data_IF_948200959199
#
_entry.id   IF_948200959199
#
_cell.length_a   1.000
_cell.length_b   1.000
_cell.length_c   1.000
_cell.angle_alpha   90.00
_cell.angle_beta   90.00
_cell.angle_gamma   90.00
#
_symmetry.space_group_name_H-M   'P 1'
#
loop_
_entity.id
_entity.type
_entity.pdbx_description
1 polymer ?
#
# COMPACT_ATOMS: atom_id res chain seq x y z
N UNK A 1 -23.58 18.85 12.14
CA UNK A 1 -22.49 17.80 11.47
C UNK A 1 -22.15 18.28 9.87
N UNK A 2 -23.12 18.09 9.36
CA UNK A 2 -22.57 18.21 8.16
C UNK A 2 -21.29 19.59 7.63
N UNK A 3 -21.28 20.19 7.89
CA UNK A 3 -19.63 21.08 7.75
C UNK A 3 -18.42 21.20 8.74
N UNK A 4 -18.62 20.03 9.53
CA UNK A 4 -17.36 20.05 10.29
C UNK A 4 -15.95 19.22 9.83
N UNK A 5 -16.66 17.99 9.00
CA UNK A 5 -15.62 17.19 8.41
C UNK A 5 -15.54 18.08 7.35
N UNK A 6 -15.74 18.49 6.63
CA UNK A 6 -15.29 19.61 5.27
C UNK A 6 -14.38 20.51 6.00
N UNK A 7 -14.73 21.44 7.30
CA UNK A 7 -13.60 22.67 8.34
C UNK A 7 -12.31 21.65 8.36
N UNK A 8 -12.58 20.24 9.02
CA UNK A 8 -11.14 19.89 9.46
C UNK A 8 -10.15 19.25 8.27
N UNK A 9 -11.19 18.60 6.87
CA UNK A 9 -10.52 18.47 5.92
C UNK A 9 -9.75 19.89 5.11
N UNK A 10 -10.75 20.88 5.23
CA UNK A 10 -9.97 22.07 4.88
C UNK A 10 -8.99 22.68 5.61
N UNK A 11 -9.15 22.68 6.89
CA UNK A 11 -7.33 23.14 7.85
C UNK A 11 -6.46 22.20 7.73
N UNK A 12 -6.73 20.86 7.31
CA UNK A 12 -5.46 19.84 6.76
C UNK A 12 -5.17 20.20 5.77
N UNK A 13 -6.01 20.62 4.41
CA UNK A 13 -4.96 20.75 3.36
C UNK A 13 -4.56 22.39 3.04
N UNK A 14 -4.93 23.26 3.91
CA UNK A 14 -4.82 24.78 4.14
C UNK A 14 -3.09 24.29 4.77
N UNK A 15 -2.80 23.91 5.60
CA UNK A 15 -1.48 23.34 6.70
C UNK A 15 -0.46 22.90 5.37
N UNK A 16 -1.22 21.35 4.91
CA UNK A 16 -0.28 20.91 3.93
C UNK A 16 0.14 21.99 2.84
N UNK A 17 -0.87 22.77 2.04
CA UNK A 17 -0.65 23.78 1.34
C UNK A 17 0.94 24.37 1.73
N UNK A 18 0.70 24.81 2.98
CA UNK A 18 1.38 26.33 3.56
C UNK A 18 2.88 25.26 3.87
N UNK A 19 3.14 24.11 4.28
CA UNK A 19 4.15 23.19 4.60
C UNK A 19 5.00 23.29 3.41
N UNK A 20 3.99 23.04 2.27
CA UNK A 20 4.59 22.70 0.93
C UNK A 20 4.88 23.64 -0.12
N UNK A 21 6.26 24.02 0.47
CA UNK A 21 6.97 25.47 -0.26
C UNK A 21 7.54 25.11 -1.45
N UNK A 22 7.07 25.69 -2.80
CA UNK A 22 7.81 25.27 -4.13
C UNK A 22 9.28 25.33 -4.40
N UNK A 23 9.81 24.56 -5.02
CA UNK A 23 11.12 23.94 -5.11
C UNK A 23 11.73 23.88 -6.29
N UNK A 24 12.82 24.77 -6.46
CA UNK A 24 13.33 24.39 -7.89
C UNK A 24 14.51 23.58 -7.53
N UNK A 25 15.08 22.93 -6.90
CA UNK A 25 15.97 22.00 -6.44
C UNK A 25 15.87 20.65 -7.42
N UNK A 26 16.45 20.05 -8.24
CA UNK A 26 15.84 18.51 -8.34
C UNK A 26 16.21 17.69 -7.80
N UNK A 27 17.20 17.72 -6.61
CA UNK A 27 17.15 16.98 -5.45
C UNK A 27 16.37 16.80 -4.30
N UNK A 28 15.93 17.92 -4.24
CA UNK A 28 14.32 18.37 -3.23
C UNK A 28 13.37 18.16 -4.13
N UNK A 29 12.91 17.83 -5.02
CA UNK A 29 11.91 17.31 -5.89
C UNK A 29 11.62 15.77 -6.03
N UNK A 30 12.63 15.24 -6.34
CA UNK A 30 12.75 13.61 -6.89
C UNK A 30 13.26 12.78 -5.77
N UNK A 31 13.77 13.42 -4.68
CA UNK A 31 15.12 12.48 -3.51
C UNK A 31 14.82 12.74 -2.60
N UNK A 32 13.99 14.09 -2.11
CA UNK A 32 13.27 14.43 -0.65
C UNK A 32 14.59 15.22 0.29
N UNK A 33 15.45 15.43 -0.65
CA UNK A 33 16.77 16.09 0.37
C UNK A 33 16.38 17.73 0.08
N UNK A 34 16.90 17.86 1.62
CA UNK A 34 16.75 19.38 2.02
C UNK A 34 17.68 20.29 0.95
N UNK A 35 17.27 21.82 0.85
CA UNK A 35 17.77 22.66 0.20
C UNK A 35 18.94 22.23 0.83
N UNK A 36 19.42 22.15 2.28
CA UNK A 36 20.62 22.28 2.62
C UNK A 36 21.57 21.38 2.67
N UNK A 37 21.08 19.82 1.75
CA UNK A 37 21.35 18.75 1.32
C UNK A 37 21.71 17.38 2.83
N UNK A 38 20.91 17.81 3.81
CA UNK A 38 20.33 17.27 4.58
C UNK A 38 19.60 15.92 4.13
N UNK A 39 19.73 14.76 4.28
CA UNK A 39 18.93 13.25 4.55
C UNK A 39 17.60 13.89 5.29
N UNK A 40 16.61 13.19 5.57
CA UNK A 40 15.64 13.51 6.28
C UNK A 40 15.98 12.51 7.41
N UNK A 41 15.89 13.05 8.72
CA UNK A 41 15.49 12.19 10.32
C UNK A 41 14.72 11.07 10.69
N UNK A 42 15.46 10.13 11.34
CA UNK A 42 14.76 9.02 11.94
C UNK A 42 12.92 9.65 11.92
N UNK A 43 12.77 10.18 12.83
CA UNK A 43 11.22 10.43 13.05
C UNK A 43 10.35 11.06 12.12
N UNK A 44 11.10 11.75 11.02
CA UNK A 44 10.76 12.45 9.79
C UNK A 44 10.44 11.44 8.92
N UNK A 45 11.01 10.12 8.92
CA UNK A 45 11.12 9.10 7.92
C UNK A 45 10.21 8.08 8.03
N UNK A 46 10.15 7.61 9.71
CA UNK A 46 9.43 6.68 10.25
C UNK A 46 7.65 7.45 10.25
N UNK A 47 7.69 8.65 10.48
CA UNK A 47 6.16 9.39 10.20
C UNK A 47 5.78 9.08 8.73
N UNK A 48 6.68 9.55 8.15
CA UNK A 48 6.24 9.54 6.03
C UNK A 48 6.07 7.85 6.14
N UNK A 49 6.55 7.21 6.17
CA UNK A 49 6.38 5.63 6.35
C UNK A 49 5.45 5.25 6.52
N UNK A 50 4.75 5.66 8.06
CA UNK A 50 3.33 5.19 8.31
C UNK A 50 2.39 5.44 7.85
N UNK A 51 2.55 7.12 7.76
CA UNK A 51 0.98 7.44 7.30
C UNK A 51 0.92 7.46 5.74
N UNK A 52 2.07 6.97 4.85
CA UNK A 52 1.30 7.07 3.98
C UNK A 52 1.41 5.26 3.35
N UNK A 53 1.99 4.20 4.48
CA UNK A 53 0.89 3.19 4.14
C UNK A 53 -0.01 3.10 4.90
N UNK A 54 -0.44 3.35 5.86
CA UNK A 54 -1.81 3.67 6.23
C UNK A 54 -2.51 4.09 5.47
N UNK A 55 -3.11 3.59 4.80
CA UNK A 55 -4.32 4.22 3.61
C UNK A 55 -5.46 4.50 4.04
N UNK A 56 -6.34 5.19 3.09
CA UNK A 56 -7.96 5.36 3.88
C UNK A 56 -8.40 4.05 3.85
N UNK A 57 -8.10 3.43 2.73
CA UNK A 57 -8.95 2.33 2.66
C UNK A 57 -8.33 1.02 3.42
N UNK A 58 -7.05 1.27 3.86
CA UNK A 58 -6.48 0.08 5.13
C UNK A 58 -7.06 0.23 6.10
N UNK A 59 -7.38 1.41 6.99
CA UNK A 59 -8.35 2.02 7.89
C UNK A 59 -9.65 1.29 7.87
N UNK A 60 -10.35 1.39 6.43
CA UNK A 60 -11.58 1.42 6.37
C UNK A 60 -11.98 -0.45 6.01
N UNK A 61 -10.75 -1.15 5.81
CA UNK A 61 -10.69 -2.56 5.36
C UNK A 61 -10.73 -2.98 6.55
N UNK A 62 -9.67 -2.50 7.07
CA UNK A 62 -9.33 -3.18 9.02
C UNK A 62 -10.65 -3.14 9.42
N UNK A 63 -11.66 -1.45 9.62
CA UNK A 63 -12.45 -2.04 10.46
C UNK A 63 -13.64 -3.20 10.04
N UNK A 64 -13.81 -2.98 8.42
CA UNK A 64 -14.53 -3.96 7.74
C UNK A 64 -13.81 -5.37 7.95
N UNK A 65 -13.41 -6.21 7.86
CA UNK A 65 -12.81 -6.98 8.43
C UNK A 65 -12.86 -7.32 9.63
N UNK A 66 -12.44 -6.93 10.93
CA UNK A 66 -13.05 -6.75 12.21
C UNK A 66 -14.66 -6.76 12.79
N UNK A 67 -15.08 -6.22 12.17
CA UNK A 67 -16.82 -6.34 11.34
C UNK A 67 -17.27 -7.61 10.99
N UNK A 68 -16.87 -8.23 10.21
CA UNK A 68 -17.21 -9.37 9.88
C UNK A 68 -16.70 -10.85 10.53
N UNK A 69 -15.29 -10.56 10.70
CA UNK A 69 -14.44 -11.95 11.11
C UNK A 69 -13.51 -11.43 12.58
N UNK A 70 -14.31 -11.02 13.43
CA UNK A 70 -13.75 -9.89 14.67
C UNK A 70 -12.62 -9.94 14.48
N UNK A 71 -11.53 -10.24 15.58
CA UNK A 71 -10.09 -10.39 16.00
C UNK A 71 -9.39 -10.58 14.90
N UNK A 72 -9.63 -11.52 14.23
CA UNK A 72 -8.76 -12.60 13.35
C UNK A 72 -9.12 -12.19 12.06
N UNK A 73 -9.98 -11.68 11.75
CA UNK A 73 -10.32 -10.41 10.35
C UNK A 73 -9.28 -9.28 10.20
N UNK A 74 -8.93 -8.39 11.58
CA UNK A 74 -8.54 -7.05 11.99
C UNK A 74 -6.86 -7.95 12.32
N UNK A 75 -6.41 -9.13 12.88
CA UNK A 75 -5.72 -9.49 12.69
C UNK A 75 -4.44 -9.98 11.33
N UNK A 76 -5.59 -10.35 10.31
CA UNK A 76 -5.32 -10.24 9.36
C UNK A 76 -4.66 -9.16 8.49
N UNK A 77 -5.40 -8.14 8.42
CA UNK A 77 -4.92 -6.80 7.59
C UNK A 77 -3.51 -6.65 8.33
N UNK A 78 -3.49 -6.08 9.46
CA UNK A 78 -2.59 -6.07 10.24
C UNK A 78 -0.76 -6.96 10.26
N UNK A 79 -1.35 -7.94 9.69
CA UNK A 79 0.13 -9.14 9.12
C UNK A 79 0.80 -8.41 7.69
N UNK A 80 -0.41 -7.73 6.93
CA UNK A 80 0.23 -7.18 5.75
C UNK A 80 1.74 -6.09 6.46
N UNK A 81 1.18 -5.33 7.36
CA UNK A 81 2.41 -4.63 7.82
C UNK A 81 3.62 -5.04 8.27
N UNK A 82 3.87 -6.30 8.60
CA UNK A 82 4.97 -7.04 8.48
C UNK A 82 5.59 -6.53 7.16
N UNK A 83 5.42 -6.25 6.61
CA UNK A 83 5.69 -5.84 5.15
C UNK A 83 6.89 -5.09 5.50
N UNK A 84 6.86 -4.12 6.15
CA UNK A 84 8.19 -3.06 7.08
C UNK A 84 9.32 -3.81 6.99
N UNK A 85 8.86 -5.16 8.14
CA UNK A 85 10.13 -6.08 8.53
C UNK A 85 10.70 -6.52 7.11
N UNK A 86 10.04 -6.97 6.09
CA UNK A 86 10.38 -7.72 5.10
C UNK A 86 11.23 -6.36 3.97
N UNK A 87 10.35 -5.33 4.11
CA UNK A 87 11.02 -4.33 3.04
C UNK A 87 11.91 -3.93 3.84
N UNK A 88 12.28 -3.62 4.91
CA UNK A 88 13.70 -3.59 5.87
C UNK A 88 14.98 -4.65 5.65
N UNK A 89 14.46 -5.62 5.70
CA UNK A 89 15.41 -6.70 5.02
C UNK A 89 15.76 -6.74 3.44
N UNK A 90 14.86 -6.47 2.85
CA UNK A 90 15.14 -6.61 1.49
C UNK A 90 16.10 -5.06 0.84
N UNK A 91 15.63 -4.03 1.45
CA UNK A 91 16.73 -2.55 1.49
C UNK A 91 18.15 -2.79 1.88
N UNK A 92 18.04 -3.27 3.53
CA UNK A 92 19.20 -3.96 3.89
C UNK A 92 20.39 -4.44 2.95
N UNK A 93 19.96 -5.56 2.11
CA UNK A 93 20.68 -6.39 1.25
C UNK A 93 20.71 -5.25 -0.28
N UNK A 94 19.59 -4.61 -0.91
CA UNK A 94 19.37 -4.23 -1.99
C UNK A 94 20.82 -3.10 -1.95
N UNK A 95 20.30 -2.41 -1.03
CA UNK A 95 21.14 -0.77 -0.77
C UNK A 95 22.35 -0.91 -0.33
N UNK A 96 22.44 -1.74 0.60
CA UNK A 96 23.81 -1.63 1.84
C UNK A 96 24.54 -2.78 1.59
N UNK A 97 24.09 -4.06 0.85
CA UNK A 97 24.97 -4.99 0.66
C UNK A 97 25.68 -4.97 -0.87
N UNK A 98 24.31 -5.19 -1.43
CA UNK A 98 24.44 -4.90 -2.83
C UNK A 98 25.19 -3.78 -3.65
N UNK A 99 24.66 -2.46 -3.20
CA UNK A 99 25.29 -1.40 -3.69
C UNK A 99 24.04 -1.06 -4.94
N UNK A 100 23.20 -1.27 -5.01
CA UNK A 100 22.33 -0.60 -6.15
C UNK A 100 21.22 0.47 -5.45
N UNK A 101 21.39 1.58 -6.77
CA UNK A 101 20.71 2.61 -5.91
C UNK A 101 18.98 2.39 -6.04
N UNK A 102 18.37 1.48 -6.91
CA UNK A 102 16.63 1.63 -7.18
C UNK A 102 16.84 -0.36 -7.44
N UNK A 103 15.25 -0.50 -7.04
CA UNK A 103 14.84 -1.76 -7.56
C UNK A 103 14.78 -2.08 -8.97
N UNK A 104 14.59 -1.06 -9.74
CA UNK A 104 14.94 -1.04 -10.98
C UNK A 104 16.69 -1.42 -11.91
N UNK A 105 17.51 -0.64 -11.02
CA UNK A 105 18.61 -0.96 -11.10
C UNK A 105 19.29 -2.41 -10.67
N UNK A 106 18.77 -3.08 -9.81
CA UNK A 106 18.74 -4.41 -9.47
C UNK A 106 18.25 -5.54 -10.16
N UNK A 107 17.01 -5.13 -10.99
CA UNK A 107 16.18 -5.73 -11.44
C UNK A 107 16.66 -5.87 -13.10
N UNK A 108 17.01 -4.89 -13.44
CA UNK A 108 17.85 -4.78 -14.82
C UNK A 108 19.54 -5.28 -14.20
N UNK A 109 20.30 -5.62 -13.59
CA UNK A 109 21.73 -5.83 -13.57
C UNK A 109 21.40 -7.35 -13.69
N UNK A 110 20.16 -8.04 -13.20
CA UNK A 110 19.61 -9.70 -13.43
C UNK A 110 18.77 -10.00 -14.41
N UNK A 111 17.84 -9.24 -14.92
CA UNK A 111 16.81 -9.60 -15.89
C UNK A 111 17.06 -8.53 -16.89
N UNK A 112 18.08 -8.04 -17.55
CA UNK A 112 18.04 -6.66 -18.01
C UNK A 112 17.06 -6.12 -18.19
N UNK A 113 16.22 -5.79 -19.70
CA UNK A 113 14.99 -5.12 -20.08
C UNK A 113 13.80 -5.60 -19.75
N UNK A 114 13.78 -6.87 -19.69
CA UNK A 114 12.33 -7.61 -19.02
C UNK A 114 12.41 -7.89 -17.60
N UNK A 115 13.44 -7.23 -17.06
CA UNK A 115 13.51 -6.67 -15.41
C UNK A 115 12.69 -5.74 -14.95
N UNK A 116 13.07 -4.73 -15.84
CA UNK A 116 12.22 -2.99 -15.52
C UNK A 116 11.01 -3.78 -16.18
N UNK A 117 11.00 -3.80 -17.16
CA UNK A 117 9.77 -3.63 -17.89
C UNK A 117 8.35 -4.26 -17.26
N UNK A 118 8.78 -5.46 -16.92
CA UNK A 118 7.62 -5.99 -15.73
C UNK A 118 7.52 -5.52 -14.50
N UNK A 119 8.35 -5.27 -14.01
CA UNK A 119 8.03 -4.45 -12.56
C UNK A 119 7.39 -2.96 -12.81
N UNK A 120 7.79 -2.26 -14.03
CA UNK A 120 7.53 -0.80 -13.99
C UNK A 120 5.90 -0.93 -14.64
N UNK A 121 5.52 -2.19 -15.47
CA UNK A 121 4.59 -2.09 -15.32
C UNK A 121 3.53 -2.73 -14.16
N UNK A 122 4.16 -3.50 -13.30
CA UNK A 122 2.93 -3.87 -12.39
C UNK A 122 2.73 -2.19 -11.35
N UNK A 123 3.77 -1.72 -11.39
CA UNK A 123 4.16 -0.63 -10.45
C UNK A 123 3.62 0.07 -10.68
N UNK A 124 3.51 1.21 -12.19
CA UNK A 124 2.40 1.99 -12.56
C UNK A 124 1.25 1.65 -12.51
N UNK A 125 0.62 0.40 -12.86
CA UNK A 125 -0.90 -0.06 -12.17
C UNK A 125 -1.00 0.06 -10.87
N UNK A 126 -0.09 -0.03 -9.99
CA UNK A 126 -0.01 -0.09 -8.20
C UNK A 126 -0.45 1.42 -7.98
N UNK A 127 0.54 2.34 -8.62
CA UNK A 127 0.57 3.68 -8.33
C UNK A 127 -1.55 4.38 -8.65
N UNK A 128 -1.55 3.77 -10.20
CA UNK A 128 -2.91 4.18 -10.35
C UNK A 128 -4.19 4.04 -9.44
N UNK A 129 -4.04 2.69 -9.17
CA UNK A 129 -5.02 2.07 -8.36
C UNK A 129 -5.10 2.73 -6.92
N UNK A 130 -3.72 3.01 -6.55
CA UNK A 130 -3.56 3.99 -5.03
C UNK A 130 -4.61 5.02 -5.04
N UNK A 131 -3.92 6.35 -6.19
CA UNK A 131 -4.90 7.52 -6.59
C UNK A 131 -6.73 6.95 -6.33
N UNK A 132 -7.03 6.18 -7.21
CA UNK A 132 -8.65 5.81 -7.11
C UNK A 132 -8.78 5.31 -6.01
N UNK A 133 -7.86 4.30 -5.37
CA UNK A 133 -8.88 3.76 -4.30
C UNK A 133 -8.77 4.99 -2.96
N UNK A 134 -7.92 5.70 -3.10
CA UNK A 134 -8.42 6.68 -1.68
C UNK A 134 -8.82 7.98 -2.57
N UNK A 135 -9.33 8.08 -3.40
CA UNK A 135 -10.85 9.08 -4.26
C UNK A 135 -11.73 8.87 -3.69
N UNK A 136 -11.41 7.51 -4.08
CA UNK A 136 -13.20 6.09 -3.61
C UNK A 136 -13.84 6.83 -2.24
N UNK A 137 -12.47 6.44 -1.34
CA UNK A 137 -13.23 6.68 0.27
C UNK A 137 -12.94 8.29 0.55
N UNK A 138 -12.44 8.72 0.01
CA UNK A 138 -12.71 10.56 -0.30
C UNK A 138 -14.39 10.79 -0.54
N UNK A 139 -14.49 10.40 -1.75
CA UNK A 139 -16.37 10.35 -2.30
C UNK A 139 -17.07 9.62 -1.25
N UNK A 140 -16.66 8.91 -0.90
CA UNK A 140 -18.16 8.07 0.02
C UNK A 140 -18.62 8.80 1.47
N UNK A 141 -16.74 9.30 1.96
CA UNK A 141 -17.22 9.77 3.58
C UNK A 141 -18.01 11.49 2.68
N UNK A 142 -18.04 11.81 1.80
CA UNK A 142 -18.81 12.85 1.55
C UNK A 142 -20.30 12.61 1.08
N UNK A 143 -20.35 11.90 0.47
CA UNK A 143 -21.62 11.79 -0.12
C UNK A 143 -22.09 10.59 -0.59
N UNK A 144 -23.45 9.90 -0.88
CA UNK A 144 -23.49 9.00 -1.96
C UNK A 144 -22.70 9.11 -3.37
N UNK A 145 -22.40 7.93 -3.92
CA UNK A 145 -21.84 7.59 -4.69
C UNK A 145 -23.06 8.05 -5.76
N UNK A 146 -21.92 9.40 -6.65
CA UNK A 146 -22.41 9.82 -7.54
C UNK A 146 -23.36 11.20 -7.19
N UNK A 147 -23.30 11.44 -6.20
CA UNK A 147 -24.25 12.72 -5.46
C UNK A 147 -23.00 14.14 -5.95
N UNK A 148 -23.93 15.35 -5.86
CA UNK A 148 -22.67 16.31 -6.04
C UNK A 148 -21.68 16.49 -5.34
N UNK A 149 -22.16 16.67 -3.77
CA UNK A 149 -20.98 16.55 -2.61
C UNK A 149 -19.77 15.22 -3.13
N UNK A 150 -20.30 14.08 -3.01
CA UNK A 150 -19.39 13.22 -3.90
C UNK A 150 -18.64 13.43 -4.98
N UNK A 151 -18.97 13.72 -6.06
CA UNK A 151 -18.02 14.05 -6.98
C UNK A 151 -17.32 15.77 -6.41
N UNK A 152 -17.84 16.58 -6.29
CA UNK A 152 -17.13 17.67 -5.42
C UNK A 152 -15.93 17.72 -4.31
N UNK A 153 -16.14 16.79 -3.85
CA UNK A 153 -15.26 16.24 -2.68
C UNK A 153 -13.99 15.74 -3.72
N UNK A 154 -14.39 14.63 -4.38
CA UNK A 154 -13.46 14.24 -5.06
C UNK A 154 -12.59 15.06 -5.98
N UNK A 155 -13.43 15.82 -6.63
CA UNK A 155 -12.45 16.99 -7.40
C UNK A 155 -12.02 18.07 -6.46
N UNK A 156 -12.25 18.31 -5.41
CA UNK A 156 -11.50 19.28 -4.62
C UNK A 156 -10.32 18.79 -3.45
N UNK A 157 -10.40 17.40 -3.46
CA UNK A 157 -9.45 16.77 -3.10
C UNK A 157 -7.59 16.31 -3.88
N UNK A 158 -8.39 16.32 -5.30
CA UNK A 158 -7.64 15.91 -6.03
C UNK A 158 -6.80 17.17 -6.45
N UNK A 159 -7.52 18.18 -6.47
CA UNK A 159 -7.13 19.35 -6.77
C UNK A 159 -6.05 19.96 -6.08
N UNK A 160 -6.23 20.03 -4.45
CA UNK A 160 -5.57 20.55 -3.54
C UNK A 160 -4.34 19.94 -3.25
N UNK A 161 -4.86 18.60 -3.61
CA UNK A 161 -3.75 17.66 -3.26
C UNK A 161 -2.62 17.65 -4.31
N UNK A 162 -2.83 17.37 -5.45
CA UNK A 162 -2.15 17.72 -6.87
C UNK A 162 -1.28 18.94 -6.66
N UNK A 163 -2.11 20.04 -6.20
CA UNK A 163 -1.28 21.47 -6.27
C UNK A 163 -0.32 21.28 -5.29
N UNK A 164 -0.79 20.83 -4.15
CA UNK A 164 1.06 21.16 -3.36
C UNK A 164 1.59 20.12 -3.40
N UNK A 165 1.89 18.89 -3.94
CA UNK A 165 2.39 17.82 -4.20
C UNK A 165 3.23 18.23 -5.16
N UNK A 166 2.56 19.11 -6.53
CA UNK A 166 3.32 19.85 -7.72
C UNK A 166 4.05 20.82 -7.02
N UNK A 167 4.08 21.28 -5.51
CA UNK A 167 4.85 22.71 -5.15
C UNK A 167 6.50 22.09 -5.01
N UNK A 168 6.34 20.88 -3.90
CA UNK A 168 7.51 20.70 -3.60
C UNK A 168 8.11 19.06 -3.85
N UNK A 169 7.49 18.23 -4.65
CA UNK A 169 7.86 17.17 -4.61
C UNK A 169 7.93 16.37 -3.27
N UNK A 170 8.69 15.44 -3.86
CA UNK A 170 9.14 14.26 -2.42
C UNK A 170 9.61 14.89 -0.98
N UNK A 171 10.01 16.04 -1.32
CA UNK A 171 10.34 16.66 0.19
C UNK A 171 8.82 17.30 0.88
N UNK A 172 8.12 18.32 -0.15
CA UNK A 172 7.16 18.34 0.34
C UNK A 172 6.24 17.14 0.93
N UNK A 173 5.91 16.26 0.93
CA UNK A 173 5.11 14.96 0.58
C UNK A 173 5.89 14.46 2.02
N UNK A 174 7.31 14.53 2.26
CA UNK A 174 7.72 14.16 3.75
C UNK A 174 7.35 15.20 4.56
N UNK A 175 7.31 16.34 4.32
CA UNK A 175 6.88 17.24 5.06
C UNK A 175 5.65 17.09 5.85
N UNK A 176 4.98 17.35 4.93
CA UNK A 176 3.59 17.18 5.25
C UNK A 176 2.93 15.60 5.52
N UNK A 177 3.69 14.43 5.57
CA UNK A 177 3.48 13.23 5.74
C UNK A 177 3.56 13.40 7.87
N UNK A 178 4.62 14.19 7.90
CA UNK A 178 4.80 14.58 9.72
C UNK A 178 4.00 15.30 9.82
N UNK A 179 3.10 15.94 9.49
CA UNK A 179 2.33 16.63 10.64
C UNK A 179 0.96 16.06 9.87
N UNK A 180 0.57 15.47 8.87
CA UNK A 180 -0.64 14.65 8.92
C UNK A 180 -0.66 13.30 9.63
N UNK A 181 1.09 12.57 10.14
CA UNK A 181 0.75 11.46 11.14
C UNK A 181 0.53 12.18 12.52
N UNK A 182 0.79 13.35 12.57
CA UNK A 182 0.89 13.77 14.19
C UNK A 182 -0.76 14.18 14.14
N UNK A 183 -1.28 14.31 13.16
CA UNK A 183 -3.19 14.67 13.35
C UNK A 183 -3.80 13.56 13.43
N UNK A 184 -3.50 12.50 12.30
CA UNK A 184 -3.71 11.15 12.65
C UNK A 184 -3.44 10.17 13.81
N UNK A 185 -2.57 10.46 14.31
CA UNK A 185 -2.26 9.40 15.89
C UNK A 185 -3.38 10.84 16.87
N UNK A 186 -3.61 12.13 16.85
CA UNK A 186 -4.11 12.95 17.69
C UNK A 186 -5.71 12.34 17.71
N UNK A 187 -6.22 12.49 16.25
CA UNK A 187 -7.72 11.91 15.93
C UNK A 187 -7.52 10.47 16.45
N UNK A 188 -7.04 9.04 16.42
CA UNK A 188 -7.09 7.99 16.70
C UNK A 188 -7.33 7.84 18.66
N UNK A 189 -5.98 8.72 19.28
CA UNK A 189 -5.56 8.87 20.29
C UNK A 189 -7.75 9.16 20.86
N UNK A 190 -7.82 10.31 20.35
CA UNK A 190 -9.26 10.92 20.63
C UNK A 190 -10.63 9.88 21.11
N UNK A 191 -10.48 9.42 19.43
CA UNK A 191 -11.36 8.33 18.65
C UNK A 191 -11.45 7.13 20.09
N UNK A 192 -10.17 6.61 20.31
CA UNK A 192 -10.04 5.30 20.98
C UNK A 192 -10.66 5.53 22.75
N UNK A 193 -10.54 6.67 23.38
CA UNK A 193 -10.14 7.20 24.41
C UNK A 193 -12.46 7.74 24.30
N UNK A 194 -12.74 7.92 23.41
CA UNK A 194 -13.93 7.96 23.21
C UNK A 194 -14.68 6.69 23.46
N UNK A 195 -14.07 5.72 22.52
CA UNK A 195 -14.93 4.28 22.59
C UNK A 195 -14.62 3.31 23.73
N UNK A 196 -13.28 3.64 24.17
CA UNK A 196 -13.43 3.08 25.45
C UNK A 196 -14.24 3.59 26.55
N UNK A 197 -14.39 4.42 26.53
CA UNK A 197 -15.58 5.27 27.66
C UNK A 197 -16.90 4.86 27.43
N UNK A 198 -16.64 4.25 26.43
CA UNK A 198 -18.61 3.68 26.25
C UNK A 198 -18.48 2.12 27.18
N UNK A 199 -17.42 1.80 27.46
CA UNK A 199 -17.23 0.13 28.35
C UNK A 199 -17.71 -0.90 27.23
N UNK A 200 -18.07 -0.84 26.31
CA UNK A 200 -17.77 -1.66 25.01
C UNK A 200 -17.10 -2.60 24.76
N UNK A 201 -15.63 -2.32 25.35
CA UNK A 201 -14.26 -3.02 25.13
C UNK A 201 -14.25 -4.01 26.38
N UNK A 202 -14.69 -5.46 25.69
CA UNK A 202 -14.82 -6.66 26.49
C UNK A 202 -14.70 -7.25 26.15
N UNK A 203 -14.17 -8.08 26.86
CA UNK A 203 -13.43 -9.94 25.88
C UNK A 203 -14.50 -10.52 25.11
N UNK A 204 -15.77 -10.78 26.02
CA UNK A 204 -16.90 -11.28 25.39
C UNK A 204 -16.98 -10.75 23.13
N UNK A 205 -17.00 -9.09 23.60
CA UNK A 205 -16.96 -8.76 22.55
C UNK A 205 -15.69 -8.57 21.86
N UNK A 206 -14.48 -8.37 21.82
CA UNK A 206 -13.13 -9.06 21.15
C UNK A 206 -13.12 -10.27 20.84
N UNK A 207 -13.97 -11.07 21.36
CA UNK A 207 -13.47 -12.62 20.94
C UNK A 207 -14.39 -13.01 20.24
N UNK A 208 -15.60 -11.92 19.97
CA UNK A 208 -17.32 -12.54 19.81
C UNK A 208 -16.95 -13.72 18.50
N UNK A 209 -15.62 -14.23 17.85
CA UNK A 209 -15.87 -14.77 16.44
C UNK A 209 -14.57 -16.15 17.27
N UNK A 210 -14.78 -17.49 17.37
CA UNK A 210 -13.57 -17.98 17.89
C UNK A 210 -12.65 -18.42 16.88
N UNK A 211 -11.39 -18.71 17.08
CA UNK A 211 -10.59 -18.96 15.78
C UNK A 211 -10.50 -20.49 15.56
N UNK A 212 -10.93 -20.52 14.03
CA UNK A 212 -10.77 -21.65 13.30
C UNK A 212 -10.17 -20.98 12.03
N UNK A 213 -9.08 -22.22 11.39
CA UNK A 213 -8.14 -21.87 10.67
C UNK A 213 -8.93 -22.43 9.08
N UNK A 214 -10.21 -23.10 9.07
CA UNK A 214 -10.90 -22.78 7.85
C UNK A 214 -11.84 -21.20 7.44
N UNK A 215 -12.19 -20.53 8.49
CA UNK A 215 -12.81 -19.56 8.50
C UNK A 215 -12.05 -17.97 7.82
N UNK A 216 -12.78 -17.45 7.17
CA UNK A 216 -12.03 -16.17 5.96
C UNK A 216 -11.15 -15.35 6.81
N UNK A 217 -10.75 -15.10 8.09
CA UNK A 217 -10.43 -13.84 8.56
C UNK A 217 -8.68 -14.78 8.95
N UNK A 218 -8.23 -16.11 9.52
CA UNK A 218 -6.85 -16.78 9.81
C UNK A 218 -6.78 -17.33 8.07
N UNK A 219 -7.82 -17.30 7.32
CA UNK A 219 -7.29 -17.88 6.09
C UNK A 219 -6.57 -16.40 5.41
N UNK A 220 -7.14 -15.38 5.26
CA UNK A 220 -6.68 -14.29 5.31
C UNK A 220 -5.43 -13.73 5.92
N UNK A 221 -4.82 -14.24 6.92
CA UNK A 221 -3.45 -13.93 7.61
C UNK A 221 -2.74 -14.75 6.62
N UNK A 222 -2.82 -16.21 6.54
CA UNK A 222 -1.78 -17.17 5.71
C UNK A 222 -1.74 -16.45 4.80
N UNK A 223 -2.49 -15.68 3.68
CA UNK A 223 -2.23 -15.24 2.34
C UNK A 223 -1.30 -13.93 3.11
N UNK A 224 -2.04 -12.81 3.87
CA UNK A 224 -1.10 -12.00 3.75
C UNK A 224 0.36 -12.29 4.15
N UNK A 225 0.69 -13.33 5.26
CA UNK A 225 2.07 -14.32 5.29
C UNK A 225 2.99 -14.60 3.96
N UNK A 226 2.02 -14.71 2.70
CA UNK A 226 2.87 -15.24 2.01
C UNK A 226 2.74 -13.99 1.17
N UNK A 227 2.51 -13.19 1.06
CA UNK A 227 2.32 -11.88 0.08
C UNK A 227 3.19 -10.88 0.63
N UNK A 228 3.59 -10.92 2.13
CA UNK A 228 4.84 -9.56 2.21
C UNK A 228 6.13 -10.12 2.03
N UNK A 229 6.41 -11.41 1.58
CA UNK A 229 7.73 -11.48 0.75
C UNK A 229 8.19 -10.74 -0.52
N UNK A 230 6.83 -9.94 -0.83
CA UNK A 230 7.37 -9.76 -2.11
C UNK A 230 6.47 -7.88 -2.26
N UNK A 231 5.48 -7.93 -1.27
CA UNK A 231 4.72 -6.61 -0.91
C UNK A 231 5.42 -5.33 -1.43
N UNK A 232 6.40 -5.42 -0.53
CA UNK A 232 7.67 -4.44 0.09
C UNK A 232 8.28 -3.63 -1.19
N UNK A 233 8.38 -4.68 -2.56
CA UNK A 233 9.40 -4.29 -3.75
C UNK A 233 8.44 -3.68 -4.76
N UNK A 234 7.48 -4.28 -4.86
CA UNK A 234 5.89 -3.68 -5.94
C UNK A 234 5.73 -2.13 -5.00
N UNK A 235 6.14 -1.41 -3.73
CA UNK A 235 5.43 -0.75 -3.82
C UNK A 235 6.68 0.33 -3.77
N UNK A 236 6.55 1.28 -4.97
CA UNK A 236 7.86 2.21 -4.87
C UNK A 236 7.46 3.64 -3.74
N UNK A 237 6.21 3.70 -3.26
CA UNK A 237 6.33 5.03 -2.10
C UNK A 237 6.76 4.54 -0.67
N UNK A 238 7.17 3.10 -0.75
CA UNK A 238 7.67 2.31 0.93
C UNK A 238 9.51 2.27 0.29
N UNK A 239 9.35 1.81 -1.04
CA UNK A 239 11.34 1.58 -0.99
C UNK A 239 11.57 2.98 -1.47
N UNK A 240 11.23 3.92 -1.83
CA UNK A 240 11.93 5.03 -2.00
C UNK A 240 12.47 5.99 -0.85
N UNK A 241 11.15 5.82 0.28
CA UNK A 241 12.07 6.33 1.79
C UNK A 241 12.77 5.03 2.41
N UNK A 242 13.19 3.90 1.74
CA UNK A 242 14.35 3.14 2.08
C UNK A 242 15.76 3.62 1.06
N UNK A 243 15.53 4.55 0.96
CA UNK A 243 16.79 5.04 -0.04
C UNK A 243 17.43 6.49 0.12
N UNK A 244 16.31 7.37 1.21
CA UNK A 244 16.56 8.59 1.55
C UNK A 244 18.10 8.62 2.84
N UNK A 245 17.99 7.67 3.92
CA UNK A 245 18.75 7.70 4.93
C UNK A 245 20.25 6.65 5.22
N UNK A 246 20.99 7.11 5.89
CA UNK A 246 21.79 6.00 6.30
C UNK A 246 21.23 5.04 6.61
N UNK A 247 22.16 3.76 6.66
CA UNK A 247 21.27 2.39 6.85
C UNK A 247 21.44 2.29 8.28
N UNK A 248 21.43 2.68 9.47
CA UNK A 248 21.36 2.39 10.86
C UNK A 248 20.05 3.84 10.95
N UNK A 249 20.08 4.31 10.30
CA UNK A 249 18.71 5.41 10.51
C UNK A 249 17.35 4.56 9.68
N UNK A 250 17.99 3.81 8.59
CA UNK A 250 17.05 3.10 7.24
C UNK A 250 15.94 1.97 8.32
N UNK A 251 17.27 1.64 8.72
CA UNK A 251 16.73 0.05 9.63
C UNK A 251 15.75 0.39 10.74
N UNK A 252 16.37 1.46 11.66
CA UNK A 252 15.34 1.67 12.56
C UNK A 252 13.93 2.46 12.19
N UNK A 253 13.90 3.15 11.21
CA UNK A 253 13.00 3.75 10.79
C UNK A 253 11.71 2.49 9.98
N UNK A 254 11.93 1.79 9.25
CA UNK A 254 11.15 0.44 9.08
C UNK A 254 10.52 -0.44 10.08
N UNK A 255 11.39 -0.75 11.08
CA UNK A 255 10.76 -1.26 12.68
C UNK A 255 10.38 -0.71 13.47
N UNK A 256 10.74 0.81 13.32
CA UNK A 256 9.77 1.74 14.83
C UNK A 256 7.86 1.86 13.30
N UNK A 257 8.21 1.58 12.17
CA UNK A 257 7.02 2.18 10.73
C UNK A 257 6.23 0.96 10.98
N UNK A 258 6.99 -0.25 11.63
CA UNK A 258 6.29 -1.98 11.65
C UNK A 258 5.21 -1.96 13.08
N UNK A 259 5.89 -1.56 13.77
CA UNK A 259 4.46 -1.36 15.12
C UNK A 259 3.88 -0.54 14.82
N UNK A 260 4.47 0.85 15.04
CA UNK A 260 3.34 1.88 14.79
C UNK A 260 2.24 1.88 13.82
N UNK A 261 2.17 1.40 12.82
CA UNK A 261 1.50 0.79 11.50
C UNK A 261 0.47 -0.32 12.23
N UNK A 262 1.37 -1.42 12.93
CA UNK A 262 0.14 -2.48 13.01
C UNK A 262 -0.89 -2.67 14.26
N UNK A 263 0.03 -1.28 15.39
CA UNK A 263 -0.94 -0.87 16.22
C UNK A 263 -1.92 -0.25 15.79
N UNK A 264 -1.84 0.92 14.90
CA UNK A 264 -2.92 2.02 14.62
C UNK A 264 -4.24 1.07 13.76
N UNK A 265 -3.69 -0.49 12.88
CA UNK A 265 -4.86 -0.60 12.30
C UNK A 265 -5.37 -1.54 13.19
N UNK A 266 -4.49 -2.26 14.31
CA UNK A 266 -5.66 -2.88 15.36
C UNK A 266 -5.85 -2.17 15.98
N UNK A 267 -6.02 -1.22 16.62
CA UNK A 267 -7.02 0.07 17.11
C UNK A 267 -7.96 0.58 16.24
N UNK A 268 -7.92 0.48 14.89
CA UNK A 268 -8.98 1.38 13.91
C UNK A 268 -9.76 -0.09 13.57
N UNK A 269 -9.40 -1.25 13.70
CA UNK A 269 -9.84 -2.39 13.34
C UNK A 269 -11.00 -2.90 14.62
N UNK A 270 -10.51 -2.60 15.44
CA UNK A 270 -10.94 -3.43 16.96
C UNK A 270 -12.18 -1.92 17.16
N UNK A 271 -12.52 -0.94 16.20
CA UNK A 271 -13.95 -0.52 16.07
C UNK A 271 -14.84 -1.51 15.19
N UNK A 272 -14.41 -1.92 14.28
CA UNK A 272 -15.05 -2.69 13.35
C UNK A 272 -15.52 -4.60 14.48
N UNK A 273 -14.82 -5.06 15.10
CA UNK A 273 -14.77 -6.10 15.87
C UNK A 273 -16.00 -5.72 17.14
N UNK A 274 -16.02 -4.23 17.90
CA UNK A 274 -17.18 -3.91 18.59
C UNK A 274 -18.86 -3.88 17.46
N UNK A 275 -18.52 -3.75 16.93
CA UNK A 275 -19.65 -3.16 15.52
C UNK A 275 -20.37 -4.25 14.86
N UNK A 276 -19.43 -5.36 14.99
CA UNK A 276 -19.36 -6.86 14.21
C UNK A 276 -20.17 -7.52 15.24
N UNK A 277 -19.68 -7.60 16.76
CA UNK A 277 -20.52 -8.01 17.93
C UNK A 277 -21.65 -7.97 18.08
N UNK A 278 -22.08 -6.14 17.96
CA UNK A 278 -22.82 -5.58 18.20
C UNK A 278 -24.19 -5.39 17.59
N UNK A 279 -23.74 -5.69 16.16
CA UNK A 279 -24.33 -5.93 15.20
C UNK A 279 -25.93 -6.31 14.79
N UNK A 280 -27.07 -5.83 14.57
CA UNK A 280 -28.42 -6.91 14.52
C UNK A 280 -28.29 -7.26 12.40
N UNK A 281 -29.15 -8.00 12.66
CA UNK A 281 -29.15 -8.73 10.98
C UNK A 281 -28.74 -7.64 10.15
N UNK A 282 -27.95 -7.44 9.08
CA UNK A 282 -28.13 -6.76 8.03
C UNK A 282 -27.82 -5.72 7.98
N UNK A 283 -27.46 -4.90 9.31
CA UNK A 283 -26.55 -3.54 9.53
C UNK A 283 -25.45 -3.31 9.05
N UNK A 284 -25.45 -2.08 8.00
CA UNK A 284 -24.07 -2.20 7.78
C UNK A 284 -23.61 -1.06 8.85
N UNK A 285 -21.70 -1.68 8.89
CA UNK A 285 -20.47 -1.26 9.93
C UNK A 285 -20.83 -0.01 10.45
N UNK A 286 -20.32 1.39 9.45
CA UNK A 286 -21.05 2.92 9.81
C UNK A 286 -21.93 2.93 10.57
N UNK A 287 -23.36 2.27 10.42
CA UNK A 287 -24.48 2.56 10.94
C UNK A 287 -24.42 1.98 12.36
N UNK A 288 -24.09 0.79 12.56
CA UNK A 288 -24.18 0.56 14.34
C UNK A 288 -22.90 1.36 14.66
N UNK A 289 -21.55 1.42 14.16
CA UNK A 289 -20.30 2.53 14.64
C UNK A 289 -21.44 3.53 15.31
N UNK A 290 -21.94 4.53 14.55
CA UNK A 290 -22.49 5.83 15.05
C UNK A 290 -23.84 5.39 15.50
N UNK A 291 -24.61 4.26 15.61
CA UNK A 291 -25.36 3.79 17.16
C UNK A 291 -24.99 3.90 18.39
N UNK A 292 -23.28 3.13 18.14
CA UNK A 292 -22.92 2.76 19.44
C UNK A 292 -21.82 4.28 20.20
N UNK A 293 -21.07 5.17 19.25
CA UNK A 293 -20.22 5.76 19.76
C UNK A 293 -20.81 7.00 19.35
N UNK A 294 -21.87 7.32 18.63
CA UNK A 294 -22.34 8.95 18.61
C UNK A 294 -21.53 9.54 17.25
N UNK A 295 -22.04 10.79 17.20
CA UNK A 295 -21.50 11.73 16.21
C UNK A 295 -20.29 12.10 16.13
N UNK A 296 -19.62 12.61 17.24
CA UNK A 296 -18.27 12.94 17.38
C UNK A 296 -17.30 11.65 17.26
N UNK A 297 -17.25 10.59 18.05
CA UNK A 297 -16.22 9.32 17.57
C UNK A 297 -16.48 9.27 15.95
N UNK A 298 -17.35 9.28 15.22
CA UNK A 298 -17.79 8.86 14.13
C UNK A 298 -17.07 10.65 13.13
N UNK A 299 -17.06 11.57 13.42
CA UNK A 299 -16.66 12.65 13.00
C UNK A 299 -14.84 12.25 12.97
N UNK A 300 -14.40 11.86 14.02
CA UNK A 300 -12.72 11.48 14.45
C UNK A 300 -12.78 10.20 13.23
N UNK A 301 -13.33 9.28 13.41
CA UNK A 301 -13.37 8.23 12.74
C UNK A 301 -13.26 8.26 10.80
N UNK A 302 -13.68 9.66 10.49
CA UNK A 302 -13.99 10.21 9.40
C UNK A 302 -12.50 11.33 8.81
N UNK A 303 -12.32 11.66 9.69
CA UNK A 303 -11.27 12.60 9.85
C UNK A 303 -9.77 12.09 10.12
N UNK A 304 -9.79 10.44 10.35
CA UNK A 304 -9.06 9.94 10.20
C UNK A 304 -8.66 9.40 9.16
N UNK A 305 -9.91 9.14 7.99
CA UNK A 305 -9.68 8.37 7.16
C UNK A 305 -9.06 9.48 5.88
N UNK A 306 -9.79 10.98 5.94
CA UNK A 306 -9.32 11.65 4.90
C UNK A 306 -8.10 12.58 5.10
N UNK A 307 -7.58 12.35 6.77
CA UNK A 307 -5.80 12.55 6.55
C UNK A 307 -5.38 11.29 6.14
N UNK A 308 -5.26 10.33 6.06
CA UNK A 308 -5.03 9.35 5.67
C UNK A 308 -5.15 8.98 4.12
N UNK A 309 -5.80 9.43 3.43
CA UNK A 309 -6.59 9.76 2.22
C UNK A 309 -5.60 10.61 1.57
N UNK A 310 -5.23 11.87 2.15
CA UNK A 310 -4.60 12.78 1.65
C UNK A 310 -3.25 12.77 1.49
N UNK A 311 -2.69 12.22 2.97
CA UNK A 311 -1.18 11.64 2.49
C UNK A 311 -0.73 10.81 1.83
N UNK A 312 -1.52 9.69 1.84
CA UNK A 312 -1.05 8.67 0.66
C UNK A 312 -1.24 9.05 -0.61
N UNK A 313 -2.41 9.96 -0.82
CA UNK A 313 -2.48 10.51 -2.32
C UNK A 313 -1.18 11.43 -2.73
N UNK A 314 -0.16 12.57 -1.60
CA UNK A 314 0.57 13.25 -2.43
C UNK A 314 1.73 12.29 -2.25
N UNK A 315 2.34 11.07 -1.61
CA UNK A 315 3.38 10.40 -1.72
C UNK A 315 3.22 9.83 -2.54
N UNK A 316 1.99 8.83 -3.15
CA UNK A 316 1.64 8.20 -4.27
C UNK A 316 1.95 9.32 -5.64
N UNK A 317 1.89 10.23 -5.94
CA UNK A 317 1.89 11.35 -6.65
C UNK A 317 3.36 11.53 -6.62
N UNK A 318 4.02 11.70 -5.82
CA UNK A 318 5.80 12.26 -6.14
C UNK A 318 6.50 11.00 -6.49
N UNK A 319 5.89 9.46 -5.76
CA UNK A 319 6.69 8.46 -6.40
C UNK A 319 6.15 8.29 -7.57
N UNK A 320 5.14 8.41 -8.00
CA UNK A 320 5.22 8.36 -9.69
C UNK A 320 5.99 9.45 -10.75
N UNK A 321 5.68 10.61 -10.08
CA UNK A 321 7.03 11.24 -10.66
C UNK A 321 8.33 10.77 -10.89
N UNK A 322 8.40 10.58 -9.80
CA UNK A 322 9.95 9.72 -9.63
C UNK A 322 10.31 8.65 -10.79
N UNK A 323 9.11 7.24 -10.46
CA UNK A 323 9.14 6.61 -11.32
C UNK A 323 9.28 6.84 -13.00
N UNK A 324 8.55 7.48 -12.98
CA UNK A 324 8.47 7.92 -14.46
C UNK A 324 9.52 8.50 -15.06
N UNK A 325 9.92 9.65 -14.37
CA UNK A 325 11.36 10.65 -14.97
C UNK A 325 12.69 10.35 -14.63
N UNK A 326 12.35 9.21 -13.26
CA UNK A 326 14.22 8.75 -12.77
C UNK A 326 14.52 7.75 -13.26
N UNK A 327 13.43 6.68 -12.79
CA UNK A 327 13.75 5.19 -13.17
C UNK A 327 13.61 4.72 -14.51
N UNK A 328 12.17 4.67 -15.01
CA UNK A 328 11.94 4.75 -16.25
C UNK A 328 12.73 5.44 -16.79
N UNK A 329 13.00 6.78 -16.83
CA UNK A 329 13.83 7.95 -17.74
C UNK A 329 13.51 8.13 -19.43
N UNK A 330 11.49 7.84 -18.86
CA UNK A 330 10.70 8.21 -20.40
C UNK A 330 10.42 9.49 -20.38
N UNK A 331 10.97 10.43 -19.53
CA UNK A 331 10.74 12.11 -19.67
C UNK A 331 11.78 12.58 -19.58
N UNK A 332 12.50 13.61 -19.82
CA UNK A 332 13.53 14.66 -19.48
C UNK A 332 13.47 14.60 -18.05
N UNK A 333 14.93 14.60 -17.48
CA UNK A 333 15.07 14.71 -15.99
C UNK A 333 14.99 16.52 -15.34
N UNK A 334 13.58 17.07 -15.27
CA UNK A 334 13.49 18.05 -15.30
C UNK A 334 11.96 18.27 -14.14
N UNK A 335 11.98 18.97 -13.63
CA UNK A 335 10.72 19.03 -12.54
C UNK A 335 9.32 19.29 -13.29
N UNK A 336 9.67 20.13 -14.30
CA UNK A 336 8.30 20.26 -15.21
C UNK A 336 7.74 18.66 -15.66
N UNK A 337 8.76 18.15 -15.90
CA UNK A 337 8.44 16.52 -16.54
C UNK A 337 7.12 15.81 -15.12
N UNK A 338 8.05 15.65 -13.99
CA UNK A 338 7.43 15.75 -12.82
C UNK A 338 6.19 15.87 -12.64
N UNK A 339 5.83 17.24 -12.86
CA UNK A 339 4.62 18.13 -12.28
C UNK A 339 3.54 17.51 -13.11
N UNK A 340 4.19 17.11 -15.08
CA UNK A 340 3.05 16.49 -16.02
C UNK A 340 2.66 15.10 -15.26
N UNK A 341 3.33 14.39 -15.08
CA UNK A 341 3.75 13.08 -14.62
C UNK A 341 2.56 12.68 -13.32
N UNK A 342 2.46 14.06 -11.94
CA UNK A 342 1.56 13.40 -10.95
C UNK A 342 0.04 14.32 -11.74
N UNK A 343 0.32 14.89 -12.79
CA UNK A 343 -0.90 15.43 -12.86
C UNK A 343 -1.85 14.48 -13.78
N UNK A 344 -0.73 13.43 -14.92
CA UNK A 344 -1.83 12.33 -15.41
C UNK A 344 -1.49 11.54 -14.92
N UNK A 345 -1.24 10.86 -13.57
CA UNK A 345 -1.50 9.91 -12.69
C UNK A 345 -2.94 10.47 -11.81
N UNK A 346 -3.08 11.36 -11.58
CA UNK A 346 -4.24 11.93 -10.96
C UNK A 346 -5.48 11.99 -11.79
N UNK A 347 -5.26 12.22 -13.50
CA UNK A 347 -6.38 12.09 -13.92
C UNK A 347 -6.68 10.57 -14.47
N UNK A 348 -5.66 9.95 -14.45
CA UNK A 348 -5.82 8.56 -14.28
C UNK A 348 -6.44 7.43 -13.43
N UNK A 349 -6.67 7.87 -12.17
CA UNK A 349 -6.64 7.67 -10.67
C UNK A 349 -8.33 7.95 -10.90
N UNK A 350 -9.05 9.47 -11.12
CA UNK A 350 -9.95 10.20 -11.75
C UNK A 350 -10.71 9.42 -12.51
N UNK A 351 -10.32 8.98 -14.02
CA UNK A 351 -10.89 8.34 -14.50
C UNK A 351 -11.59 6.90 -13.88
N UNK A 352 -10.72 6.07 -13.28
CA UNK A 352 -11.10 4.83 -12.61
C UNK A 352 -11.96 5.01 -11.70
N UNK A 353 -12.48 6.47 -11.25
CA UNK A 353 -13.36 6.70 -9.98
C UNK A 353 -14.39 6.79 -10.73
N UNK A 354 -14.72 7.04 -11.68
CA UNK A 354 -15.70 7.53 -12.28
C UNK A 354 -16.23 6.19 -13.04
N UNK A 355 -15.51 5.69 -13.78
CA UNK A 355 -15.31 4.12 -14.87
C UNK A 355 -15.21 2.97 -14.19
N UNK A 356 -14.24 2.91 -13.20
CA UNK A 356 -14.29 1.39 -12.56
C UNK A 356 -15.20 0.48 -11.58
N UNK A 357 -14.65 -0.32 -11.18
CA UNK A 357 -14.97 -1.04 -9.84
C UNK A 357 -14.84 -0.63 -9.07
N UNK A 358 -15.41 -0.62 -7.68
CA UNK A 358 -15.87 0.33 -6.68
C UNK A 358 -15.43 -0.54 -5.06
N UNK A 359 -14.96 -1.83 -5.43
CA UNK A 359 -14.79 -2.47 -4.75
C UNK A 359 -13.07 -2.68 -4.59
N UNK A 360 -13.03 -2.07 -3.39
CA UNK A 360 -12.03 -1.27 -2.60
C UNK A 360 -10.71 -2.87 -2.47
N UNK A 361 -11.49 -3.75 -2.00
CA UNK A 361 -10.47 -4.88 -1.04
C UNK A 361 -10.12 -5.84 -2.60
N UNK A 362 -10.90 -5.97 -3.39
CA UNK A 362 -10.50 -6.42 -5.22
C UNK A 362 -9.33 -5.72 -5.46
N UNK A 363 -9.34 -4.65 -5.61
CA UNK A 363 -7.89 -3.65 -5.40
C UNK A 363 -6.84 -4.10 -5.53
N UNK A 364 -6.89 -4.20 -4.14
CA UNK A 364 -5.49 -4.66 -2.78
C UNK A 364 -4.77 -5.96 -3.34
N UNK A 365 -5.97 -6.72 -3.35
CA UNK A 365 -5.68 -8.02 -3.31
C UNK A 365 -5.33 -8.47 -4.68
N UNK A 366 -5.43 -8.13 -6.09
CA UNK A 366 -5.66 -8.34 -7.41
C UNK A 366 -3.62 -7.56 -7.00
N UNK A 367 -3.42 -6.45 -6.65
CA UNK A 367 -2.03 -5.79 -6.69
C UNK A 367 -1.28 -6.66 -6.11
N UNK A 368 -1.61 -7.21 -4.83
CA UNK A 368 -0.41 -8.00 -3.76
C UNK A 368 -0.35 -9.28 -4.77
N UNK A 369 -1.47 -10.19 -5.26
CA UNK A 369 -0.96 -11.36 -6.15
C UNK A 369 -0.09 -10.69 -7.20
N UNK A 370 -0.38 -9.80 -7.64
CA UNK A 370 0.13 -9.47 -8.96
C UNK A 370 1.57 -9.73 -8.61
N UNK A 371 1.97 -8.75 -7.12
CA UNK A 371 3.27 -8.68 -7.10
C UNK A 371 3.77 -10.20 -6.69
N UNK A 372 3.29 -11.29 -6.45
CA UNK A 372 3.96 -12.33 -5.80
C UNK A 372 5.30 -12.78 -6.90
N UNK A 373 5.15 -12.48 -7.96
CA UNK A 373 6.67 -12.67 -9.00
C UNK A 373 7.71 -12.35 -8.68
N UNK A 374 7.69 -11.04 -7.52
CA UNK A 374 8.72 -10.53 -6.92
C UNK A 374 9.27 -11.69 -5.35
N UNK A 375 8.58 -12.21 -5.09
CA UNK A 375 9.34 -13.15 -4.06
C UNK A 375 10.32 -14.19 -4.60
N UNK A 376 10.51 -14.59 -5.61
CA UNK A 376 10.90 -15.59 -5.95
C UNK A 376 12.52 -15.05 -6.33
N UNK A 377 12.22 -13.91 -6.85
CA UNK A 377 13.33 -12.71 -6.60
C UNK A 377 14.58 -12.12 -5.52
N UNK A 378 13.54 -11.87 -4.54
CA UNK A 378 14.05 -11.88 -3.34
C UNK A 378 14.50 -12.75 -2.53
N UNK A 379 14.35 -14.40 -2.80
CA UNK A 379 14.67 -15.53 -2.02
C UNK A 379 16.16 -15.91 -2.95
N UNK A 380 15.96 -15.75 -4.47
CA UNK A 380 16.64 -16.83 -4.86
C UNK A 380 17.93 -15.50 -5.51
N UNK A 381 17.46 -14.29 -5.93
CA UNK A 381 18.54 -13.36 -6.67
C UNK A 381 19.30 -12.49 -5.43
N UNK A 382 18.24 -12.06 -4.90
CA UNK A 382 18.73 -11.10 -3.55
C UNK A 382 19.10 -11.93 -2.26
N UNK A 383 18.54 -12.41 -1.97
CA UNK A 383 19.27 -13.11 -0.46
C UNK A 383 20.25 -14.68 -0.83
N UNK A 384 19.83 -15.15 -1.50
CA UNK A 384 20.35 -16.50 -2.43
C UNK A 384 21.22 -16.11 -3.37
N UNK A 385 21.66 -14.66 -3.85
CA UNK A 385 22.97 -14.22 -4.57
C UNK A 385 23.01 -14.59 -5.76
N UNK A 386 22.21 -15.31 -6.42
CA UNK A 386 21.71 -16.16 -7.61
C UNK A 386 22.30 -15.03 -8.87
N UNK A 387 22.60 -15.09 -9.96
CA UNK A 387 23.28 -14.45 -10.69
C UNK A 387 23.20 -15.39 -12.00
N UNK A 388 22.65 -16.71 -12.07
CA UNK A 388 22.65 -17.59 -12.82
C UNK A 388 20.84 -17.89 -13.24
N UNK A 389 19.57 -17.18 -12.71
CA UNK A 389 18.67 -17.35 -12.84
C UNK A 389 18.43 -16.95 -14.73
N UNK A 390 17.96 -17.61 -15.51
CA UNK A 390 17.37 -16.82 -16.79
C UNK A 390 16.51 -16.06 -16.56
N UNK A 391 16.74 -15.37 -17.56
CA UNK A 391 15.42 -14.36 -17.68
C UNK A 391 14.17 -14.92 -18.07
N UNK A 392 14.03 -16.17 -18.65
CA UNK A 392 12.52 -17.12 -19.14
C UNK A 392 11.75 -17.30 -17.65
N UNK A 393 12.76 -17.91 -16.54
CA UNK A 393 12.10 -17.76 -14.89
C UNK A 393 11.43 -16.76 -14.77
N UNK A 394 12.38 -15.40 -14.67
CA UNK A 394 11.18 -14.40 -14.29
C UNK A 394 10.32 -14.12 -15.16
N UNK A 395 10.29 -13.94 -16.34
CA UNK A 395 9.03 -14.06 -17.16
C UNK A 395 7.97 -14.84 -16.76
N UNK A 396 8.26 -16.07 -16.87
CA UNK A 396 7.43 -16.85 -16.49
C UNK A 396 6.38 -17.28 -15.31
N UNK A 397 7.30 -16.64 -14.41
CA UNK A 397 6.85 -16.06 -12.78
C UNK A 397 5.96 -14.97 -13.23
N UNK A 398 6.38 -13.84 -13.99
CA UNK A 398 5.59 -12.61 -13.76
C UNK A 398 3.96 -13.01 -14.56
N UNK A 399 4.35 -14.24 -15.45
CA UNK A 399 3.04 -14.23 -16.48
C UNK A 399 2.22 -15.16 -15.47
N UNK A 400 2.48 -15.79 -14.59
CA UNK A 400 1.45 -16.95 -13.77
C UNK A 400 0.87 -15.70 -12.61
N UNK A 401 1.96 -14.95 -12.20
CA UNK A 401 1.72 -14.27 -10.87
C UNK A 401 0.64 -13.01 -11.84
N UNK A 402 0.22 -12.53 -12.66
CA UNK A 402 -0.42 -11.94 -13.42
C UNK A 402 -1.95 -12.15 -13.72
N UNK A 403 -1.25 -13.54 -14.24
CA UNK A 403 -3.06 -14.76 -14.47
C UNK A 403 -3.47 -14.86 -13.31
N UNK A 404 -2.98 -15.02 -11.86
CA UNK A 404 -3.48 -15.80 -11.03
C UNK A 404 -4.36 -14.12 -10.14
N UNK A 405 -3.17 -13.13 -10.32
CA UNK A 405 -4.22 -11.44 -10.01
C UNK A 405 -5.45 -11.60 -11.15
N UNK A 406 -5.59 -11.78 -12.27
CA UNK A 406 -7.04 -11.72 -13.47
C UNK A 406 -8.03 -12.87 -13.06
N UNK A 407 -6.91 -13.91 -12.53
CA UNK A 407 -8.10 -14.84 -12.15
C UNK A 407 -9.29 -14.48 -10.57
N UNK A 408 -8.08 -14.18 -10.22
CA UNK A 408 -8.55 -13.56 -8.62
C UNK A 408 -10.09 -12.73 -8.44
N UNK A 409 -9.52 -11.68 -9.78
CA UNK A 409 -10.33 -10.68 -10.04
C UNK A 409 -11.91 -11.03 -10.65
N UNK A 410 -12.09 -11.60 -11.60
CA UNK A 410 -12.91 -12.00 -12.10
C UNK A 410 -13.79 -13.24 -11.17
N UNK A 411 -12.95 -14.00 -10.52
CA UNK A 411 -14.05 -14.52 -9.43
C UNK A 411 -14.44 -13.93 -8.22
N UNK A 412 -13.41 -13.14 -8.21
CA UNK A 412 -14.15 -12.42 -7.04
C UNK A 412 -15.31 -11.30 -7.25
N UNK A 413 -15.16 -10.79 -8.42
CA UNK A 413 -16.25 -9.75 -9.33
C UNK A 413 -17.55 -10.73 -9.57
N UNK A 414 -17.65 -11.79 -9.72
CA UNK A 414 -18.80 -13.10 -9.57
C UNK A 414 -18.54 -12.87 -11.34
N UNK A 415 -17.56 -12.39 -12.04
CA UNK A 415 -17.21 -13.02 -13.88
C UNK A 415 -16.94 -14.31 -14.24
N UNK A 416 -16.54 -15.10 -13.16
CA UNK A 416 -16.18 -16.76 -13.59
C UNK A 416 -16.52 -17.42 -11.84
N UNK A 417 -16.54 -18.56 -12.04
CA UNK A 417 -16.77 -19.30 -11.00
C UNK A 417 -15.81 -20.68 -11.07
N UNK A 418 -14.72 -21.16 -11.98
CA UNK A 418 -13.83 -21.88 -12.31
C UNK A 418 -13.40 -22.69 -10.61
N UNK A 419 -13.23 -21.39 -9.37
CA UNK A 419 -13.12 -22.52 -8.25
C UNK A 419 -13.74 -22.60 -7.04
N UNK A 420 -14.98 -22.57 -8.05
CA UNK A 420 -15.92 -23.58 -7.50
C UNK A 420 -16.60 -22.41 -6.38
N UNK A 421 -17.77 -22.76 -5.50
CA UNK A 421 -18.49 -21.87 -4.12
C UNK A 421 -17.62 -21.52 -2.91
N UNK A 422 -16.07 -21.69 -3.21
CA UNK A 422 -15.62 -21.44 -1.86
C UNK A 422 -15.15 -20.17 -2.12
N UNK A 423 -15.76 -19.47 -0.19
CA UNK A 423 -15.32 -17.80 0.18
C UNK A 423 -13.84 -17.67 -0.68
N UNK A 424 -14.03 -16.13 -1.20
CA UNK A 424 -13.16 -15.32 -1.51
C UNK A 424 -11.69 -15.51 -1.46
N UNK A 425 -11.51 -15.45 -0.20
CA UNK A 425 -10.04 -15.69 0.58
C UNK A 425 -10.17 -16.90 0.61
N UNK A 426 -10.52 -17.92 0.86
CA UNK A 426 -10.05 -19.00 0.23
C UNK A 426 -9.42 -19.45 -1.42
N UNK A 427 -10.01 -19.13 -2.05
CA UNK A 427 -9.55 -18.66 -3.40
C UNK A 427 -8.11 -17.75 -3.80
N UNK A 428 -8.22 -17.16 -2.70
CA UNK A 428 -6.95 -16.14 -2.79
C UNK A 428 -5.88 -16.64 -2.65
N UNK A 429 -6.18 -17.43 -1.46
CA UNK A 429 -5.11 -18.48 -0.28
C UNK A 429 -4.69 -19.97 -1.76
N UNK A 430 -5.17 -20.10 -2.53
CA UNK A 430 -5.42 -21.02 -3.10
C UNK A 430 -4.60 -20.43 -4.70
N UNK A 431 -4.63 -19.54 -4.86
CA UNK A 431 -4.35 -18.89 -6.18
C UNK A 431 -2.80 -18.35 -5.72
N UNK A 432 -2.73 -18.00 -4.21
CA UNK A 432 -1.15 -17.45 -4.02
C UNK A 432 -0.38 -18.17 -3.59
N UNK A 433 -0.81 -19.50 -2.91
CA UNK A 433 0.22 -20.76 -3.16
C UNK A 433 0.21 -21.35 -4.17
N UNK A 434 -0.47 -21.01 -5.44
CA UNK A 434 -0.31 -21.44 -6.76
C UNK A 434 0.87 -20.36 -7.31
N UNK A 435 0.69 -19.77 -6.86
CA UNK A 435 1.39 -18.27 -8.03
C UNK A 435 2.90 -18.33 -7.26
N UNK A 436 3.39 -18.30 -5.91
CA UNK A 436 4.21 -18.33 -5.23
C UNK A 436 4.88 -20.19 -5.18
N UNK A 437 4.44 -20.97 -5.68
CA UNK A 437 5.01 -22.11 -5.86
C UNK A 437 5.50 -22.41 -7.16
N UNK A 438 4.85 -21.79 -7.66
CA UNK A 438 5.16 -22.22 -9.43
C UNK A 438 6.20 -21.05 -9.55
N UNK A 439 6.19 -19.76 -9.26
CA UNK A 439 7.50 -18.65 -9.48
C UNK A 439 8.81 -19.49 -9.13
N UNK A 440 8.72 -20.08 -8.04
CA UNK A 440 10.05 -20.83 -7.13
C UNK A 440 10.34 -21.56 -8.01
N UNK A 441 8.99 -22.47 -8.17
CA UNK A 441 9.94 -23.55 -9.06
C UNK A 441 10.68 -23.78 -10.54
N UNK A 442 9.74 -22.32 -11.18
CA UNK A 442 10.39 -21.97 -12.20
C UNK A 442 11.95 -21.01 -12.19
N UNK A 443 11.97 -20.88 -11.23
CA UNK A 443 13.97 -20.11 -10.34
C UNK A 443 14.68 -21.54 -10.64
N UNK A 444 14.13 -22.55 -9.92
CA UNK A 444 14.76 -23.31 -9.45
C UNK A 444 15.03 -24.20 -10.83
N UNK A 445 14.15 -24.75 -11.41
CA UNK A 445 14.54 -25.30 -12.47
C UNK A 445 15.31 -24.55 -13.93
N UNK A 446 15.01 -22.83 -13.76
CA UNK A 446 16.16 -22.28 -14.62
C UNK A 446 17.44 -22.82 -14.33
N UNK A 447 17.94 -22.54 -12.76
CA UNK A 447 19.06 -22.76 -12.22
C UNK A 447 19.44 -23.88 -12.53
N UNK A 448 18.77 -24.93 -12.62
CA UNK A 448 19.01 -26.24 -12.45
C UNK A 448 19.22 -26.56 -14.21
N UNK A 449 18.66 -26.14 -15.04
CA UNK A 449 18.54 -25.96 -16.47
C UNK A 449 20.42 -25.46 -17.05
N UNK A 450 20.46 -24.22 -16.43
CA UNK A 450 22.04 -23.04 -16.88
C UNK A 450 23.04 -24.09 -16.13
N UNK A 451 22.74 -24.59 -15.30
CA UNK A 451 24.29 -25.31 -14.90
C UNK A 451 24.44 -26.48 -15.07
N UNK A 452 23.18 -27.67 -16.29
CA UNK A 452 22.92 -28.53 -16.77
C UNK A 452 23.82 -28.28 -18.07
N UNK A 453 23.71 -27.30 -18.74
CA UNK A 453 24.14 -26.69 -19.77
C UNK A 453 25.46 -26.42 -19.96
N UNK A 454 26.06 -25.08 -19.01
CA UNK A 454 27.32 -25.26 -18.63
C UNK A 454 28.22 -26.64 -18.20
N UNK A 455 27.51 -27.45 -17.44
CA UNK A 455 28.29 -28.80 -17.29
C UNK A 455 29.06 -29.30 -18.62
N UNK A 456 28.13 -29.58 -19.94
CA UNK A 456 27.76 -30.15 -21.28
C UNK A 456 29.18 -29.22 -21.73
N UNK A 457 28.81 -27.97 -21.89
CA UNK A 457 30.31 -27.54 -22.47
C UNK A 457 31.35 -27.66 -21.92
N UNK A 458 31.19 -27.82 -20.82
CA UNK A 458 33.07 -27.92 -19.74
C UNK A 458 33.75 -29.63 -20.46
N UNK A 459 32.77 -30.29 -20.27
CA UNK A 459 32.71 -31.86 -20.85
C UNK A 459 33.22 -31.95 -22.08
N UNK A 460 32.53 -31.27 -22.98
CA UNK A 460 32.78 -31.28 -24.43
C UNK A 460 33.96 -30.07 -25.10
N UNK A 461 34.51 -29.42 -23.89
CA UNK A 461 35.97 -28.50 -24.02
C UNK A 461 36.93 -29.31 -23.41
#
# INVERSE_FOLDING_TARGET
MSYTLPLIAGFIAIVSVLLSRRTQHYDTFFHGISENGEPPGLWTLVFSQVTTWIFARSLMNAAILGFYYGLWGTLAYAFYYLSFITGGLIIDNLRFRHGFCSVQDFLHDRFGRWGTGCYNFVVGIRLISEVFANLLVIGILFGAAGSQLYVGAILAFSAVTLLYSMLGGLHASIRTDVFQMLMFLLTLAVLLTMAFGTGLYSSETLLFKAFDISDPGPVLMLVALLQIWSYPLHDPVMMDRGFLADRATTKKSFLHAAWISGLSILAFGSLGIIAGALATQGEAMTVVLQRLLGDVPMLMFNAALVISAMSTLDSTLSSSSKLVVIDMKLLPARIASGRNVMALFMVLGLALVFLGNKDLFSAVAVSGTASMYLAPVVFFSLWGGRTDVPVWSYVTSFIIATFGALLYFTESSGHSQLLGDAHKYTKLLWISLTVLFSGCFSYALGIWLSRAEAAHENAQA
#
